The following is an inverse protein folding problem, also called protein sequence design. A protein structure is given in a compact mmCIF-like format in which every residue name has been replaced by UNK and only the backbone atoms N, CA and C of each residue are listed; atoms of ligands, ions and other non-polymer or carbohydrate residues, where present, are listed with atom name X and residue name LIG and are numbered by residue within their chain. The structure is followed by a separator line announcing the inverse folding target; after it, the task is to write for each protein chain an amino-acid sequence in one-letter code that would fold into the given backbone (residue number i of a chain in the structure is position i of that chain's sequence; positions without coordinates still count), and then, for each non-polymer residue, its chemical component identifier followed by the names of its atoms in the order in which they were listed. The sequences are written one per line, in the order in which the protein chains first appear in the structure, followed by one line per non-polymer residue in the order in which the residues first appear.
data_IF_119776993659
#
_entry.id   IF_119776993659
#
_cell.length_a   1.000
_cell.length_b   1.000
_cell.length_c   1.000
_cell.angle_alpha   90.00
_cell.angle_beta   90.00
_cell.angle_gamma   90.00
#
_symmetry.space_group_name_H-M   'P 1'
#
loop_
_entity.id
_entity.type
_entity.pdbx_description
1 polymer ?
#
# COMPACT_ATOMS: atom_id res chain seq x y z
N UNK A 1 17.83 -14.29 -29.87
CA UNK A 1 18.34 -13.65 -28.52
C UNK A 1 18.03 -12.57 -27.74
N UNK A 2 17.30 -13.27 -26.74
CA UNK A 2 16.44 -11.63 -25.63
C UNK A 2 18.01 -11.45 -24.41
N UNK A 3 18.27 -9.56 -25.28
CA UNK A 3 19.04 -8.96 -24.46
C UNK A 3 18.26 -8.93 -23.19
N UNK A 4 19.21 -9.33 -21.55
CA UNK A 4 19.04 -9.24 -20.46
C UNK A 4 18.79 -7.94 -20.39
N UNK A 5 17.83 -6.95 -20.00
CA UNK A 5 18.43 -5.00 -19.84
C UNK A 5 19.02 -5.57 -18.64
N UNK A 6 19.94 -4.48 -18.27
CA UNK A 6 21.10 -4.56 -17.02
C UNK A 6 19.70 -4.04 -16.18
N UNK A 7 19.70 -4.38 -14.81
CA UNK A 7 18.58 -3.76 -13.96
C UNK A 7 19.54 -2.67 -12.98
N UNK A 8 19.54 -1.33 -13.45
CA UNK A 8 20.41 0.11 -13.21
C UNK A 8 19.84 -0.11 -11.27
N UNK A 9 21.10 -0.01 -10.58
CA UNK A 9 20.70 0.40 -9.87
C UNK A 9 20.80 1.54 -9.43
N UNK A 10 19.72 1.70 -7.95
CA UNK A 10 19.49 3.50 -7.91
C UNK A 10 20.51 4.02 -7.46
N UNK A 11 20.07 5.51 -7.55
CA UNK A 11 21.01 6.39 -6.47
C UNK A 11 20.63 6.31 -5.05
N UNK A 12 22.04 7.17 -4.31
CA UNK A 12 21.16 6.93 -3.02
C UNK A 12 20.19 7.90 -2.93
N UNK A 13 19.35 8.90 -3.09
CA UNK A 13 18.48 9.21 -2.53
C UNK A 13 16.97 8.33 -3.05
N UNK A 14 17.10 7.79 -4.11
CA UNK A 14 15.71 6.78 -4.60
C UNK A 14 15.91 5.76 -3.45
N UNK A 15 17.15 5.00 -3.46
CA UNK A 15 17.52 4.37 -2.39
C UNK A 15 16.56 4.54 -0.94
N UNK A 16 17.16 5.63 -0.68
CA UNK A 16 16.78 6.06 0.71
C UNK A 16 14.97 6.32 0.86
N UNK A 17 14.17 6.88 0.08
CA UNK A 17 12.69 6.72 -0.32
C UNK A 17 12.28 5.77 -0.45
N UNK A 18 12.84 4.51 -1.24
CA UNK A 18 12.24 3.47 -1.28
C UNK A 18 12.39 2.68 0.36
N UNK A 19 13.47 3.09 1.17
CA UNK A 19 13.68 2.18 2.04
C UNK A 19 12.32 3.01 3.34
N UNK A 20 12.62 4.15 2.81
CA UNK A 20 11.23 4.85 3.66
C UNK A 20 10.12 4.60 3.44
N UNK A 21 9.41 4.50 2.27
CA UNK A 21 8.19 3.53 1.78
C UNK A 21 7.91 1.97 2.27
N UNK A 22 9.26 1.52 2.42
CA UNK A 22 9.06 -0.16 2.96
C UNK A 22 8.67 -0.03 4.38
N UNK A 23 9.60 1.11 4.71
CA UNK A 23 9.47 0.80 6.34
C UNK A 23 8.15 1.55 6.62
N UNK A 24 7.38 2.51 6.32
CA UNK A 24 6.05 2.61 6.51
C UNK A 24 4.90 1.63 5.92
N UNK A 25 5.37 0.37 5.53
CA UNK A 25 4.59 -0.90 5.32
C UNK A 25 4.24 -1.84 6.81
N UNK A 26 3.52 -1.52 7.77
CA UNK A 26 3.06 -2.33 8.69
C UNK A 26 1.53 -2.95 8.44
N UNK A 27 2.51 -4.48 8.81
CA UNK A 27 1.46 -5.61 8.40
C UNK A 27 0.51 -5.51 9.90
N UNK A 28 -0.84 -5.46 9.81
CA UNK A 28 -2.07 -5.23 11.20
C UNK A 28 -2.47 -6.68 10.29
N UNK A 29 -3.24 -7.07 11.81
CA UNK A 29 -4.33 -7.99 11.41
C UNK A 29 -5.73 -7.49 11.99
N UNK A 30 -6.94 -8.09 11.80
CA UNK A 30 -8.30 -7.97 12.09
C UNK A 30 -9.36 -9.31 12.10
N UNK A 31 -10.53 -9.29 12.59
CA UNK A 31 -11.49 -10.15 11.78
C UNK A 31 -12.28 -9.46 10.62
N UNK A 32 -12.69 -10.27 9.59
CA UNK A 32 -13.22 -9.68 8.89
C UNK A 32 -14.67 -9.70 8.64
N UNK A 33 -15.15 -8.57 8.31
CA UNK A 33 -16.40 -8.14 8.90
C UNK A 33 -17.95 -8.75 8.08
N UNK A 34 -17.53 -9.16 6.83
CA UNK A 34 -18.53 -10.29 6.13
C UNK A 34 -18.20 -11.77 6.88
N UNK A 35 -17.21 -12.55 6.75
CA UNK A 35 -17.54 -13.78 7.51
C UNK A 35 -16.78 -14.09 8.70
N UNK A 36 -15.93 -13.21 9.36
CA UNK A 36 -15.26 -13.40 10.91
C UNK A 36 -13.85 -14.00 10.64
N UNK A 37 -13.48 -14.26 9.45
CA UNK A 37 -12.14 -14.89 9.36
C UNK A 37 -10.89 -13.85 9.69
N UNK A 38 -10.31 -14.40 9.96
CA UNK A 38 -8.59 -13.42 10.42
C UNK A 38 -8.38 -13.11 9.30
N UNK A 39 -8.10 -11.76 9.00
CA UNK A 39 -7.52 -11.55 7.77
C UNK A 39 -6.21 -10.16 8.37
N UNK A 40 -4.89 -10.49 7.34
CA UNK A 40 -3.91 -9.53 7.26
C UNK A 40 -3.91 -8.50 6.28
N UNK A 41 -3.59 -7.48 6.80
CA UNK A 41 -3.49 -6.11 5.81
C UNK A 41 -2.30 -5.07 5.81
N UNK A 42 -2.48 -4.28 4.80
CA UNK A 42 -1.38 -2.91 5.17
C UNK A 42 -1.64 -1.95 5.20
N UNK A 43 -1.11 -1.70 6.64
CA UNK A 43 -1.82 -0.31 7.06
C UNK A 43 -3.20 -0.30 7.07
N UNK A 44 -3.77 -1.21 7.76
CA UNK A 44 -5.38 -1.37 7.98
C UNK A 44 -6.19 -1.12 6.54
N UNK A 45 -5.52 -1.89 5.71
CA UNK A 45 -6.24 -2.39 4.33
C UNK A 45 -6.48 -3.53 4.37
N UNK A 46 -7.60 -4.27 4.14
CA UNK A 46 -7.82 -5.86 4.38
C UNK A 46 -8.44 -6.09 3.22
N UNK A 47 -8.24 -7.49 2.71
CA UNK A 47 -8.79 -7.99 1.50
C UNK A 47 -9.10 -9.26 1.84
N UNK A 48 -10.84 -9.70 2.35
CA UNK A 48 -10.89 -10.88 2.40
C UNK A 48 -10.61 -11.74 1.62
N UNK A 49 -9.79 -13.06 1.76
CA UNK A 49 -9.26 -13.94 0.47
C UNK A 49 -10.70 -15.15 0.61
N UNK A 50 -11.03 -15.24 1.73
CA UNK A 50 -12.52 -16.01 1.96
C UNK A 50 -13.38 -15.90 1.29
N UNK A 51 -14.10 -14.39 1.84
CA UNK A 51 -15.27 -14.09 0.87
C UNK A 51 -15.50 -12.78 0.68
N UNK A 52 -14.31 -12.50 -0.07
CA UNK A 52 -14.02 -11.24 -0.83
C UNK A 52 -14.53 -9.87 -0.51
N UNK A 53 -14.60 -9.34 0.64
CA UNK A 53 -15.23 -8.65 1.78
C UNK A 53 -13.73 -7.57 1.59
N UNK A 54 -13.92 -6.49 1.24
CA UNK A 54 -12.96 -5.18 1.38
C UNK A 54 -13.37 -4.17 2.00
N UNK A 55 -12.42 -3.57 2.91
CA UNK A 55 -12.72 -2.32 3.75
C UNK A 55 -13.01 -0.68 2.89
N UNK A 56 -13.59 -0.14 3.55
CA UNK A 56 -13.34 1.28 2.57
C UNK A 56 -11.77 1.87 2.52
N UNK A 57 -11.81 2.19 1.42
CA UNK A 57 -10.32 2.77 0.97
C UNK A 57 -9.87 3.91 2.33
N UNK A 58 -11.02 4.67 2.76
CA UNK A 58 -10.92 5.82 3.84
C UNK A 58 -10.44 4.96 5.50
N UNK A 59 -10.56 3.80 5.51
CA UNK A 59 -10.38 3.33 6.67
C UNK A 59 -9.08 2.76 7.12
N UNK A 60 -8.22 2.72 6.52
CA UNK A 60 -6.54 2.74 6.43
C UNK A 60 -5.83 3.51 7.70
N UNK A 61 -5.10 2.97 8.11
CA UNK A 61 -4.16 3.74 9.34
C UNK A 61 -3.56 5.23 8.98
N UNK A 62 -3.29 4.88 7.77
CA UNK A 62 -2.52 5.94 7.14
C UNK A 62 -3.36 7.23 6.66
N UNK A 63 -2.33 8.04 7.31
CA UNK A 63 -3.43 9.49 6.89
C UNK A 63 -3.50 9.80 5.22
N UNK A 64 -4.67 10.09 4.99
CA UNK A 64 -4.72 9.99 3.25
C UNK A 64 -4.43 11.78 2.57
N UNK A 65 -3.65 11.92 1.69
CA UNK A 65 -4.00 12.86 1.30
C UNK A 65 -4.28 13.84 1.28
N UNK A 66 -4.28 15.32 0.92
CA UNK A 66 -4.71 16.33 1.31
C UNK A 66 -5.58 16.87 -0.51
N UNK A 67 -6.36 17.47 -0.39
CA UNK A 67 -6.94 17.91 -2.17
C UNK A 67 -5.60 19.11 -2.54
N UNK A 68 -5.14 19.67 -1.79
CA UNK A 68 -3.76 20.26 -2.17
C UNK A 68 -2.59 19.66 -2.70
N UNK A 69 -2.51 18.35 -2.60
CA UNK A 69 -1.41 17.29 -2.69
C UNK A 69 -2.37 16.38 -3.92
N UNK A 70 -2.99 16.70 -4.70
CA UNK A 70 -3.74 15.65 -5.75
C UNK A 70 -3.09 16.54 -6.70
N UNK A 71 -2.47 15.55 -7.81
CA UNK A 71 -2.00 16.22 -9.10
C UNK A 71 -2.91 16.64 -10.21
N UNK A 72 -3.67 16.72 -9.85
CA UNK A 72 -5.08 16.77 -10.89
C UNK A 72 -6.10 17.96 -10.45
N UNK A 73 -5.58 18.35 -9.10
CA UNK A 73 -6.64 19.69 -8.68
C UNK A 73 -6.37 21.24 -9.38
N UNK A 74 -5.39 21.08 -10.37
CA UNK A 74 -5.11 22.31 -10.59
C UNK A 74 -5.52 22.53 -12.74
N UNK A 75 -6.19 21.17 -12.89
CA UNK A 75 -6.73 21.06 -13.97
C UNK A 75 -8.40 21.90 -14.61
#
# INVERSE_FOLDING_TARGET
MTRKRPHSVPGPHTAAAAAAFLNAQEITTTDCRGCGAEVSGVNGRYACGVCGWTNHWSEGHNKLPGAEEDPDART
#
